data_IF_763029205301
#
_entry.id   IF_763029205301
#
_cell.length_a   1.000
_cell.length_b   1.000
_cell.length_c   1.000
_cell.angle_alpha   90.00
_cell.angle_beta   90.00
_cell.angle_gamma   90.00
#
_symmetry.space_group_name_H-M   'P 1'
#
loop_
_entity.id
_entity.type
_entity.pdbx_description
1 polymer ?
#
# COMPACT_ATOMS: atom_id res chain seq x y z
N UNK A 1 48.45 11.05 -14.93
CA UNK A 1 49.37 11.58 -13.44
C UNK A 1 48.42 12.37 -12.82
N UNK A 2 48.13 11.95 -11.41
CA UNK A 2 47.68 12.50 -10.19
C UNK A 2 48.77 13.64 -9.94
N UNK A 3 48.49 14.62 -8.78
CA UNK A 3 47.33 15.18 -8.20
C UNK A 3 47.58 16.29 -7.61
N UNK A 4 47.16 17.29 -6.62
CA UNK A 4 47.04 17.81 -5.69
C UNK A 4 45.78 17.98 -5.21
N UNK A 5 45.69 17.33 -3.20
CA UNK A 5 45.06 17.60 -2.55
C UNK A 5 45.11 18.47 -1.47
N UNK A 6 44.01 19.22 -1.06
CA UNK A 6 43.88 20.19 0.08
C UNK A 6 42.50 20.20 0.32
N UNK A 7 41.93 20.16 1.69
CA UNK A 7 42.47 19.66 3.37
C UNK A 7 41.97 20.40 3.97
N UNK A 8 40.79 20.37 4.46
CA UNK A 8 40.18 21.37 5.78
C UNK A 8 39.32 20.07 6.30
N UNK A 9 39.99 19.53 7.55
CA UNK A 9 39.51 19.28 8.70
C UNK A 9 38.04 19.47 8.99
N UNK A 10 38.45 17.40 9.84
CA UNK A 10 37.06 17.24 10.54
C UNK A 10 36.96 18.18 12.13
N UNK A 11 35.47 18.19 12.22
CA UNK A 11 34.57 18.46 13.49
C UNK A 11 34.41 17.51 14.26
N UNK A 12 34.98 16.90 15.13
CA UNK A 12 34.34 16.10 16.32
C UNK A 12 33.19 16.36 16.66
N UNK A 13 31.82 16.03 16.68
CA UNK A 13 30.39 16.13 17.11
C UNK A 13 30.60 14.98 18.35
N UNK A 14 30.46 15.34 19.17
CA UNK A 14 29.94 15.01 20.56
C UNK A 14 28.59 14.92 20.95
N UNK A 15 27.80 13.79 21.41
CA UNK A 15 26.32 13.76 21.02
C UNK A 15 25.95 15.08 22.86
N UNK A 16 25.31 16.06 22.44
CA UNK A 16 24.91 16.54 23.67
C UNK A 16 23.57 15.65 24.25
N UNK A 17 23.41 15.00 25.47
CA UNK A 17 22.11 14.98 26.06
C UNK A 17 21.46 16.37 26.63
N UNK A 18 20.46 16.33 26.56
CA UNK A 18 18.93 17.52 27.41
C UNK A 18 18.77 17.21 26.26
N UNK A 19 17.12 16.94 26.39
CA UNK A 19 15.52 17.00 26.24
C UNK A 19 14.76 15.80 26.79
N UNK A 20 15.10 15.66 27.90
CA UNK A 20 14.28 14.75 28.83
C UNK A 20 14.10 16.27 29.76
N UNK A 21 12.88 16.12 30.06
CA UNK A 21 12.07 17.71 30.67
C UNK A 21 11.25 18.33 30.13
N UNK A 22 9.69 17.94 30.04
CA UNK A 22 8.76 18.74 30.10
C UNK A 22 7.26 17.53 30.50
N UNK A 23 7.10 17.57 31.22
CA UNK A 23 5.32 17.23 31.91
C UNK A 23 6.10 16.44 33.23
N UNK A 24 6.13 17.41 34.27
CA UNK A 24 5.89 17.08 35.88
C UNK A 24 5.89 17.84 36.80
N UNK A 25 4.84 18.63 36.72
CA UNK A 25 4.08 19.63 37.87
C UNK A 25 2.97 20.31 37.33
N UNK A 26 1.87 19.67 37.80
CA UNK A 26 1.01 20.81 38.46
C UNK A 26 -0.32 19.93 39.73
N UNK A 27 0.52 19.92 40.68
CA UNK A 27 -0.73 18.97 41.67
C UNK A 27 -1.09 20.37 42.25
N UNK A 28 -3.03 19.58 42.01
CA UNK A 28 -3.51 20.17 43.45
C UNK A 28 -3.99 19.08 44.39
N UNK A 29 -3.97 20.29 45.79
CA UNK A 29 -3.65 19.50 47.13
C UNK A 29 -5.48 18.89 47.38
N UNK A 30 -5.50 18.09 48.41
CA UNK A 30 -6.29 17.23 49.22
C UNK A 30 -7.01 17.92 49.26
N UNK A 31 -8.20 17.49 50.05
CA UNK A 31 -9.52 17.93 50.75
C UNK A 31 -10.64 16.90 50.29
N UNK A 32 -11.00 16.19 51.69
CA UNK A 32 -11.34 15.81 52.98
C UNK A 32 -11.23 14.18 53.33
N UNK A 33 -10.39 14.36 54.16
CA UNK A 33 -10.67 13.39 55.16
C UNK A 33 -10.77 13.87 56.31
N UNK A 34 -11.48 14.00 57.21
CA UNK A 34 -12.35 14.17 58.88
C UNK A 34 -13.47 13.54 59.43
N UNK A 35 -13.89 12.77 59.57
CA UNK A 35 -14.73 12.92 60.86
C UNK A 35 -14.93 11.57 61.56
N UNK A 36 -14.63 11.17 62.96
CA UNK A 36 -14.36 9.87 63.66
C UNK A 36 -15.08 9.86 64.86
N UNK A 37 -15.72 9.17 65.35
CA UNK A 37 -17.18 8.39 65.63
C UNK A 37 -17.57 8.63 66.80
N UNK A 38 -18.80 8.11 67.40
CA UNK A 38 -19.77 8.17 68.42
C UNK A 38 -20.99 8.71 68.66
N UNK A 39 -22.23 9.17 68.72
CA UNK A 39 -22.86 8.61 69.95
C UNK A 39 -24.27 8.98 69.90
N UNK A 40 -25.30 7.13 69.91
CA UNK A 40 -26.30 7.84 70.22
C UNK A 40 -27.37 8.39 69.42
N UNK A 41 -28.59 7.24 69.78
CA UNK A 41 -29.99 7.37 70.05
C UNK A 41 -30.82 6.10 69.45
N UNK A 42 -30.97 4.99 69.23
CA UNK A 42 -32.05 4.37 70.18
C UNK A 42 -33.81 4.91 69.40
N UNK A 43 -33.74 3.63 68.76
CA UNK A 43 -35.03 3.60 67.93
C UNK A 43 -35.27 1.92 67.83
N UNK A 44 -36.11 1.63 68.81
CA UNK A 44 -36.42 0.17 68.73
C UNK A 44 -37.85 -0.54 67.99
N UNK A 45 -37.68 -1.51 67.07
CA UNK A 45 -38.80 -2.41 66.89
C UNK A 45 -39.51 -2.13 65.24
N UNK A 46 -38.82 -2.85 64.64
CA UNK A 46 -39.69 -4.54 63.50
C UNK A 46 -38.50 -5.19 63.32
N UNK A 47 -39.31 -5.85 63.54
CA UNK A 47 -38.83 -7.78 63.44
C UNK A 47 -37.94 -8.05 62.49
N UNK A 48 -37.27 -8.79 62.27
CA UNK A 48 -36.21 -9.48 61.01
C UNK A 48 -37.08 -10.81 60.47
N UNK A 49 -37.50 -10.96 59.18
CA UNK A 49 -37.94 -12.06 58.55
C UNK A 49 -37.41 -13.09 58.48
N UNK A 50 -37.58 -14.32 58.77
CA UNK A 50 -36.66 -15.59 59.36
C UNK A 50 -36.29 -15.99 58.41
N UNK A 51 -35.26 -16.26 58.52
CA UNK A 51 -34.19 -17.51 57.32
C UNK A 51 -34.60 -18.76 56.69
N UNK A 52 -35.67 -18.73 55.85
CA UNK A 52 -35.95 -19.49 55.03
C UNK A 52 -35.49 -20.31 53.46
N UNK A 53 -34.42 -20.91 53.70
CA UNK A 53 -34.92 -21.54 52.43
C UNK A 53 -35.46 -21.15 51.28
N UNK A 54 -34.40 -20.55 50.42
CA UNK A 54 -34.86 -20.59 48.69
C UNK A 54 -33.20 -19.94 48.27
N UNK A 55 -32.52 -20.34 48.05
CA UNK A 55 -31.08 -19.13 47.33
C UNK A 55 -31.02 -20.13 46.00
N UNK A 56 -32.06 -21.00 45.07
CA UNK A 56 -31.61 -21.80 44.09
C UNK A 56 -32.23 -20.63 42.63
N UNK A 57 -33.33 -19.84 42.93
CA UNK A 57 -34.04 -19.08 42.57
C UNK A 57 -32.85 -17.73 42.15
N UNK A 58 -32.26 -17.37 43.17
CA UNK A 58 -31.27 -16.23 43.53
C UNK A 58 -30.04 -16.65 42.36
N UNK A 59 -29.02 -17.64 43.23
CA UNK A 59 -28.01 -18.18 42.64
C UNK A 59 -27.98 -18.77 40.72
N UNK A 60 -29.10 -19.39 40.01
CA UNK A 60 -29.86 -19.45 38.80
C UNK A 60 -30.04 -18.02 38.22
N UNK A 61 -30.72 -16.91 39.13
CA UNK A 61 -30.84 -15.79 38.18
C UNK A 61 -29.17 -15.01 38.18
N UNK A 62 -28.24 -15.08 39.49
CA UNK A 62 -27.21 -14.39 39.01
C UNK A 62 -26.21 -15.26 37.43
N UNK A 63 -26.06 -16.50 37.87
CA UNK A 63 -25.60 -16.82 36.36
C UNK A 63 -26.16 -16.82 35.60
N UNK A 64 -27.15 -16.48 35.42
CA UNK A 64 -27.90 -16.13 34.26
C UNK A 64 -27.44 -14.09 33.77
N UNK A 65 -27.89 -13.97 34.73
CA UNK A 65 -26.97 -12.27 34.34
C UNK A 65 -25.51 -12.63 33.62
N UNK A 66 -24.65 -13.83 34.14
CA UNK A 66 -23.50 -14.00 33.85
C UNK A 66 -23.83 -14.37 32.04
N UNK A 67 -24.82 -15.67 31.92
CA UNK A 67 -24.60 -15.69 30.76
C UNK A 67 -25.31 -14.83 29.55
N UNK A 68 -26.04 -14.30 30.24
CA UNK A 68 -26.96 -13.51 29.36
C UNK A 68 -26.50 -12.24 28.65
N UNK A 69 -25.30 -11.47 29.25
CA UNK A 69 -24.89 -10.59 29.13
C UNK A 69 -23.63 -11.15 28.66
N UNK A 70 -22.76 -12.20 28.69
CA UNK A 70 -21.59 -12.60 28.47
C UNK A 70 -21.22 -13.12 26.75
N UNK A 71 -22.88 -13.65 26.29
CA UNK A 71 -22.51 -14.52 24.70
C UNK A 71 -23.13 -13.35 24.50
N UNK A 72 -22.27 -13.01 22.85
CA UNK A 72 -22.83 -12.24 21.97
C UNK A 72 -24.48 -12.82 21.01
N UNK A 73 -25.07 -11.80 20.56
CA UNK A 73 -25.81 -11.82 19.61
C UNK A 73 -25.12 -12.63 17.98
N UNK A 74 -25.15 -13.97 18.34
CA UNK A 74 -25.08 -14.40 16.57
C UNK A 74 -25.28 -13.45 15.40
N UNK A 75 -24.75 -12.51 15.16
CA UNK A 75 -25.00 -11.48 13.73
C UNK A 75 -24.72 -12.99 12.79
N UNK A 76 -25.84 -13.49 12.44
CA UNK A 76 -26.20 -13.80 11.33
C UNK A 76 -26.15 -13.44 10.20
N UNK A 77 -24.88 -14.76 9.32
CA UNK A 77 -24.32 -14.61 7.82
C UNK A 77 -25.28 -14.08 6.89
N UNK A 78 -25.51 -12.91 6.64
CA UNK A 78 -25.98 -12.68 5.29
C UNK A 78 -25.57 -11.02 5.28
N UNK A 79 -24.99 -10.86 4.18
CA UNK A 79 -24.88 -10.95 2.78
C UNK A 79 -23.52 -11.02 1.93
N UNK A 80 -23.13 -12.07 1.29
CA UNK A 80 -22.06 -11.81 0.32
C UNK A 80 -23.37 -10.78 -0.70
N UNK A 81 -22.75 -9.77 -1.25
CA UNK A 81 -22.38 -9.37 -2.49
C UNK A 81 -20.95 -8.73 -2.85
N UNK A 82 -20.70 -9.65 -3.87
CA UNK A 82 -19.14 -8.92 -4.87
C UNK A 82 -19.50 -8.93 -5.89
N UNK A 83 -19.30 -7.43 -5.39
CA UNK A 83 -19.11 -6.70 -7.26
C UNK A 83 -18.41 -5.09 -7.47
N UNK A 84 -17.55 -4.97 -7.35
CA UNK A 84 -16.88 -4.06 -8.46
C UNK A 84 -16.64 -2.03 -7.86
N UNK A 85 -15.86 -1.82 -7.92
CA UNK A 85 -14.68 -0.28 -8.16
C UNK A 85 -15.93 0.77 -8.21
N UNK A 86 -15.19 1.61 -7.67
CA UNK A 86 -15.60 3.01 -8.48
C UNK A 86 -14.64 3.60 -6.82
N UNK A 87 -13.39 4.27 -8.02
CA UNK A 87 -12.67 5.78 -7.16
C UNK A 87 -13.67 6.83 -7.25
N UNK A 88 -13.44 7.32 -5.68
CA UNK A 88 -13.63 9.03 -5.36
C UNK A 88 -13.56 9.17 -4.01
N UNK A 89 -12.62 9.72 -4.06
CA UNK A 89 -12.34 10.63 -2.56
C UNK A 89 -13.41 11.72 -2.39
N UNK A 90 -13.62 11.58 -0.89
CA UNK A 90 -14.09 13.10 -0.45
C UNK A 90 -13.72 12.76 1.14
N UNK A 91 -13.54 14.03 1.49
CA UNK A 91 -13.14 14.30 3.02
C UNK A 91 -13.86 14.08 4.00
N UNK A 92 -13.50 13.44 4.99
CA UNK A 92 -14.09 13.26 6.52
C UNK A 92 -13.72 14.71 7.41
N UNK A 93 -14.60 16.20 6.59
CA UNK A 93 -14.46 16.85 8.32
C UNK A 93 -15.99 17.16 8.46
N UNK A 94 -15.56 17.04 9.60
CA UNK A 94 -17.00 18.03 10.87
C UNK A 94 -18.61 17.24 10.87
N UNK A 95 -18.50 16.48 11.74
CA UNK A 95 -19.60 16.21 13.22
C UNK A 95 -20.34 17.27 13.07
N UNK A 96 -21.43 17.30 12.49
CA UNK A 96 -22.76 18.32 12.26
C UNK A 96 -23.90 17.86 11.47
N UNK A 97 -24.60 16.87 11.77
CA UNK A 97 -26.11 16.64 11.52
C UNK A 97 -26.23 15.08 12.18
N UNK A 98 -27.48 15.53 12.43
CA UNK A 98 -28.22 13.97 13.64
C UNK A 98 -28.47 12.86 12.55
N UNK A 99 -28.90 11.55 12.21
CA UNK A 99 -29.25 10.05 12.36
C UNK A 99 -29.00 10.54 10.52
N UNK A 100 -27.69 10.39 10.27
CA UNK A 100 -26.94 9.64 8.95
C UNK A 100 -27.99 8.46 8.51
N UNK A 101 -29.00 8.22 7.35
CA UNK A 101 -29.55 7.03 6.80
C UNK A 101 -28.25 6.69 5.94
N UNK A 102 -28.36 5.26 6.26
CA UNK A 102 -28.02 4.29 5.43
C UNK A 102 -28.63 3.86 4.04
N UNK A 103 -28.25 3.59 2.79
CA UNK A 103 -26.98 3.72 1.94
C UNK A 103 -26.64 4.46 1.30
N UNK A 104 -26.47 5.98 1.93
CA UNK A 104 -26.23 7.67 0.97
C UNK A 104 -25.20 7.80 1.57
N UNK A 105 -23.73 7.93 1.53
CA UNK A 105 -22.79 8.56 1.26
C UNK A 105 -23.02 10.32 0.29
N UNK A 106 -23.80 10.72 1.24
CA UNK A 106 -23.88 12.04 0.88
C UNK A 106 -22.92 13.43 0.91
N UNK A 107 -22.40 14.14 0.25
CA UNK A 107 -21.43 14.90 -0.01
C UNK A 107 -22.60 16.53 0.41
N UNK A 108 -21.80 17.14 1.44
CA UNK A 108 -22.60 18.53 1.60
C UNK A 108 -23.07 19.18 0.12
N UNK A 109 -22.33 18.86 -0.65
CA UNK A 109 -22.41 19.67 -2.24
C UNK A 109 -23.44 19.02 -2.73
N UNK A 110 -23.84 17.72 -2.87
CA UNK A 110 -24.86 17.13 -3.09
C UNK A 110 -26.53 17.66 -2.46
N UNK A 111 -26.44 18.32 -1.32
CA UNK A 111 -27.04 18.92 -0.15
C UNK A 111 -28.11 20.19 -1.10
N UNK A 112 -26.51 20.68 -1.57
CA UNK A 112 -27.06 22.01 -1.89
C UNK A 112 -27.83 22.11 -3.54
N UNK A 113 -27.13 21.55 -4.16
CA UNK A 113 -27.59 21.11 -5.71
C UNK A 113 -29.19 20.78 -5.53
N UNK A 114 -29.44 19.47 -4.53
CA UNK A 114 -30.83 19.23 -5.00
C UNK A 114 -31.38 19.45 -3.61
N UNK A 115 -32.08 20.43 -3.40
CA UNK A 115 -33.05 20.71 -2.52
C UNK A 115 -34.53 20.48 -2.20
N UNK A 116 -35.19 19.56 -3.20
CA UNK A 116 -36.09 18.50 -3.31
C UNK A 116 -36.14 17.26 -2.87
N UNK A 117 -34.50 17.12 -3.08
CA UNK A 117 -34.18 15.56 -2.40
C UNK A 117 -33.62 15.66 -1.17
N UNK A 118 -33.29 16.78 -0.31
CA UNK A 118 -33.05 16.87 0.78
C UNK A 118 -34.30 16.78 1.71
N UNK A 119 -35.48 17.35 0.73
CA UNK A 119 -36.90 17.76 1.86
C UNK A 119 -37.17 15.60 1.73
N UNK A 120 -36.91 14.43 0.49
CA UNK A 120 -37.39 13.60 0.15
C UNK A 120 -36.66 12.67 1.37
N UNK A 121 -35.25 13.10 1.33
CA UNK A 121 -34.30 12.27 2.40
C UNK A 121 -35.14 12.98 3.91
N UNK A 122 -35.15 13.73 4.10
CA UNK A 122 -35.74 14.29 5.39
C UNK A 122 -37.65 13.77 6.02
N UNK A 123 -38.15 13.17 4.95
CA UNK A 123 -39.61 12.35 4.80
C UNK A 123 -39.23 11.12 5.17
N UNK A 124 -38.14 10.62 4.41
CA UNK A 124 -37.90 8.87 4.72
C UNK A 124 -37.06 9.06 6.14
N UNK A 125 -36.41 9.75 7.04
CA UNK A 125 -35.79 9.68 8.22
C UNK A 125 -37.13 9.64 8.90
N UNK A 126 -38.16 10.30 9.41
CA UNK A 126 -39.38 10.05 9.65
C UNK A 126 -39.66 8.71 9.43
N UNK A 127 -39.29 8.04 8.92
CA UNK A 127 -40.02 6.56 8.73
C UNK A 127 -38.62 5.51 8.70
N UNK A 128 -37.65 5.61 8.31
CA UNK A 128 -36.76 5.00 8.30
C UNK A 128 -35.91 5.29 9.37
N UNK A 129 -35.16 4.41 10.44
CA UNK A 129 -33.72 3.82 11.34
C UNK A 129 -32.31 4.42 11.02
N UNK A 130 -31.48 4.74 11.30
CA UNK A 130 -29.70 4.86 11.40
C UNK A 130 -29.27 3.25 10.72
N UNK A 131 -30.12 2.54 10.92
CA UNK A 131 -29.95 0.74 10.10
C UNK A 131 -30.80 0.71 9.12
N UNK A 132 -31.64 1.70 8.30
CA UNK A 132 -32.01 1.64 6.67
C UNK A 132 -33.33 0.50 6.88
N UNK A 133 -34.36 0.29 8.06
CA UNK A 133 -35.42 -0.08 8.47
C UNK A 133 -35.87 0.81 8.53
N UNK A 134 -37.09 0.38 8.33
CA UNK A 134 -38.75 0.73 8.59
C UNK A 134 -38.80 0.81 9.82
N UNK A 135 -39.14 2.27 10.21
CA UNK A 135 -39.57 1.92 11.96
C UNK A 135 -40.37 1.20 12.61
N UNK A 136 -41.41 0.56 11.80
CA UNK A 136 -42.13 -0.51 12.25
C UNK A 136 -41.02 -2.06 12.31
N UNK A 137 -40.45 -1.97 11.13
CA UNK A 137 -39.36 -3.28 11.01
C UNK A 137 -39.10 -3.45 12.36
N UNK A 138 -38.08 -1.99 12.16
CA UNK A 138 -36.85 -1.87 13.54
C UNK A 138 -37.49 -2.50 14.99
N UNK A 139 -38.78 -1.54 15.29
CA UNK A 139 -39.16 -2.13 16.54
C UNK A 139 -39.62 -3.64 16.83
N UNK A 140 -40.00 -4.06 15.37
CA UNK A 140 -40.29 -5.36 15.62
C UNK A 140 -38.71 -6.98 15.60
N UNK A 141 -37.68 -5.91 15.23
CA UNK A 141 -37.04 -6.70 15.30
C UNK A 141 -36.03 -6.87 16.78
N UNK A 142 -36.51 -5.54 17.20
CA UNK A 142 -35.89 -5.08 18.79
C UNK A 142 -36.56 -6.03 19.58
N UNK A 143 -38.19 -6.04 19.16
CA UNK A 143 -38.96 -6.68 20.00
C UNK A 143 -38.47 -8.10 19.94
N UNK A 144 -38.54 -8.89 19.13
CA UNK A 144 -38.22 -10.27 18.49
C UNK A 144 -36.32 -10.65 19.08
N UNK A 145 -35.63 -9.51 19.08
CA UNK A 145 -34.43 -9.52 20.02
C UNK A 145 -34.52 -9.64 21.28
N UNK A 146 -35.37 -9.07 21.72
CA UNK A 146 -35.65 -9.29 23.21
C UNK A 146 -36.44 -9.97 23.39
N UNK A 147 -37.11 -10.79 23.54
CA UNK A 147 -37.93 -12.74 23.21
C UNK A 147 -36.84 -13.17 23.05
N UNK A 148 -36.00 -13.25 21.97
CA UNK A 148 -34.80 -14.11 21.60
C UNK A 148 -33.88 -14.10 23.02
N UNK A 149 -33.83 -13.10 23.44
CA UNK A 149 -32.71 -12.86 24.56
C UNK A 149 -33.24 -13.43 25.75
N UNK A 150 -34.77 -13.59 26.00
CA UNK A 150 -35.50 -14.04 27.05
C UNK A 150 -35.60 -15.27 27.02
N UNK A 151 -36.00 -16.38 25.38
CA UNK A 151 -35.83 -16.99 25.61
C UNK A 151 -34.64 -18.30 25.57
N UNK A 152 -33.39 -17.09 25.05
CA UNK A 152 -32.17 -17.49 25.29
C UNK A 152 -31.97 -17.83 27.13
N UNK A 153 -32.07 -16.97 27.45
CA UNK A 153 -31.67 -16.86 28.91
C UNK A 153 -32.80 -18.25 29.77
N UNK A 154 -33.68 -18.34 28.87
CA UNK A 154 -34.62 -19.56 29.86
C UNK A 154 -33.88 -20.78 29.53
N UNK A 155 -33.78 -21.16 28.18
CA UNK A 155 -33.16 -22.20 27.81
C UNK A 155 -31.54 -22.36 28.66
N UNK A 156 -30.45 -21.59 28.59
CA UNK A 156 -29.30 -21.69 29.49
C UNK A 156 -30.18 -21.90 30.86
N UNK A 157 -30.97 -21.62 31.52
CA UNK A 157 -31.17 -22.26 32.51
C UNK A 157 -31.37 -23.63 33.26
N UNK A 158 -31.95 -23.99 32.23
CA UNK A 158 -32.21 -25.42 31.79
C UNK A 158 -30.97 -26.12 31.89
N UNK A 159 -30.36 -25.53 30.60
CA UNK A 159 -28.76 -26.86 30.00
C UNK A 159 -27.86 -26.35 31.09
N UNK A 160 -28.04 -25.50 32.12
CA UNK A 160 -26.89 -25.42 33.15
C UNK A 160 -27.64 -26.33 34.47
N UNK A 161 -28.68 -26.63 34.11
CA UNK A 161 -29.16 -28.08 35.47
C UNK A 161 -29.12 -28.90 34.89
N UNK A 162 -29.64 -29.18 33.71
CA UNK A 162 -29.21 -30.42 32.78
C UNK A 162 -27.52 -31.07 32.45
N UNK A 163 -26.71 -30.34 32.75
CA UNK A 163 -25.62 -30.62 32.76
C UNK A 163 -24.87 -30.20 34.22
N UNK A 164 -25.34 -30.22 35.29
CA UNK A 164 -25.00 -30.51 36.26
C UNK A 164 -25.84 -31.95 37.30
N UNK A 165 -26.73 -31.82 36.55
CA UNK A 165 -27.51 -33.53 37.21
C UNK A 165 -26.84 -34.40 35.83
N UNK A 166 -26.41 -34.06 35.05
CA UNK A 166 -25.34 -35.66 34.33
C UNK A 166 -24.27 -36.04 34.77
N UNK A 167 -23.37 -34.52 34.74
CA UNK A 167 -22.24 -34.21 35.68
C UNK A 167 -22.39 -35.39 37.20
N UNK A 168 -23.04 -35.03 37.83
CA UNK A 168 -23.60 -35.62 39.07
C UNK A 168 -23.77 -37.15 39.30
N UNK A 169 -24.95 -37.54 37.99
CA UNK A 169 -24.64 -38.91 37.26
C UNK A 169 -23.60 -39.55 36.54
N UNK A 170 -22.48 -38.92 36.42
CA UNK A 170 -20.94 -39.12 35.75
C UNK A 170 -20.38 -39.91 37.28
N UNK A 171 -20.24 -38.84 38.47
CA UNK A 171 -19.52 -39.49 39.61
C UNK A 171 -19.54 -40.96 40.59
N UNK A 172 -20.77 -41.97 39.55
CA UNK A 172 -20.72 -42.80 40.14
C UNK A 172 -19.14 -43.77 40.59
N UNK A 173 -18.42 -43.35 41.14
CA UNK A 173 -16.83 -43.76 41.25
C UNK A 173 -16.59 -44.32 42.82
N UNK A 174 -15.93 -45.49 42.70
CA UNK A 174 -15.80 -45.89 43.88
C UNK A 174 -15.20 -45.37 44.95
N UNK A 175 -15.66 -44.71 46.31
CA UNK A 175 -15.64 -44.06 47.41
C UNK A 175 -16.76 -43.46 48.15
N UNK A 176 -17.56 -43.91 47.68
CA UNK A 176 -18.79 -43.24 48.40
C UNK A 176 -19.54 -43.47 49.01
N UNK A 177 -20.53 -43.11 50.13
CA UNK A 177 -20.84 -43.87 51.39
C UNK A 177 -22.27 -44.01 50.43
N UNK A 178 -23.10 -45.47 51.36
CA UNK A 178 -23.70 -46.56 50.80
C UNK A 178 -25.45 -45.74 50.36
N UNK A 179 -25.61 -44.77 51.24
CA UNK A 179 -26.72 -43.67 50.93
C UNK A 179 -26.76 -42.75 49.47
N UNK A 180 -25.59 -42.12 49.35
CA UNK A 180 -25.49 -41.64 48.61
C UNK A 180 -25.16 -42.46 46.63
N UNK A 181 -24.45 -43.25 47.05
CA UNK A 181 -24.62 -44.13 45.86
C UNK A 181 -26.85 -44.42 45.58
N UNK A 182 -26.95 -45.00 46.62
CA UNK A 182 -28.64 -45.09 46.47
C UNK A 182 -29.31 -43.88 45.75
N UNK A 183 -28.82 -42.58 46.35
CA UNK A 183 -29.04 -41.39 46.09
C UNK A 183 -28.82 -41.12 44.46
N UNK A 184 -27.63 -41.36 43.95
CA UNK A 184 -28.02 -41.38 42.49
C UNK A 184 -28.07 -42.23 41.58
N UNK A 185 -27.47 -43.60 42.22
CA UNK A 185 -29.11 -44.62 40.95
C UNK A 185 -30.61 -44.33 41.15
N UNK A 186 -31.00 -43.70 42.19
CA UNK A 186 -32.88 -43.47 41.91
C UNK A 186 -32.72 -42.03 41.24
N UNK A 187 -31.49 -40.93 41.08
CA UNK A 187 -31.95 -39.95 40.26
C UNK A 187 -31.16 -40.17 38.68
N UNK A 188 -30.49 -41.87 38.20
CA UNK A 188 -30.10 -41.62 37.00
C UNK A 188 -31.37 -42.33 36.56
N UNK A 189 -32.03 -43.14 37.48
CA UNK A 189 -33.45 -43.97 37.02
C UNK A 189 -34.38 -43.12 36.63
N UNK A 190 -34.18 -41.98 37.45
CA UNK A 190 -35.42 -40.49 37.19
C UNK A 190 -34.67 -39.81 35.90
N UNK A 191 -33.65 -39.81 35.72
CA UNK A 191 -33.21 -39.14 34.07
C UNK A 191 -33.82 -39.80 33.02
N UNK A 192 -33.45 -41.04 33.08
CA UNK A 192 -33.65 -41.94 32.27
C UNK A 192 -35.21 -42.56 31.91
N UNK A 193 -36.33 -42.30 32.94
CA UNK A 193 -37.96 -42.65 33.00
C UNK A 193 -38.15 -41.16 32.58
N UNK A 194 -37.70 -40.26 32.79
CA UNK A 194 -38.00 -38.95 32.14
C UNK A 194 -37.60 -38.67 30.62
N UNK A 195 -36.28 -39.25 30.28
CA UNK A 195 -36.04 -39.33 28.82
C UNK A 195 -37.14 -40.04 28.02
N UNK A 196 -37.49 -41.49 28.35
CA UNK A 196 -38.36 -41.96 28.20
C UNK A 196 -39.85 -41.76 27.72
N UNK A 197 -40.04 -40.58 28.63
CA UNK A 197 -41.20 -39.86 28.73
C UNK A 197 -41.33 -38.74 27.47
N UNK A 198 -40.75 -38.52 27.20
CA UNK A 198 -39.77 -37.40 26.61
C UNK A 198 -40.05 -37.52 25.12
N UNK A 199 -39.74 -38.98 24.61
CA UNK A 199 -39.06 -39.97 23.32
C UNK A 199 -40.76 -40.38 23.22
N UNK A 200 -41.53 -40.90 24.44
CA UNK A 200 -42.97 -40.64 23.84
C UNK A 200 -43.52 -39.82 23.72
N UNK A 201 -43.75 -38.40 24.11
CA UNK A 201 -44.89 -37.57 24.04
C UNK A 201 -44.45 -36.78 22.67
N UNK A 202 -42.64 -36.69 22.36
CA UNK A 202 -42.43 -36.51 20.51
C UNK A 202 -42.98 -37.30 19.49
N UNK A 203 -43.54 -38.66 19.69
CA UNK A 203 -44.26 -39.50 19.38
C UNK A 203 -45.88 -39.37 18.98
N UNK A 204 -46.10 -37.74 19.68
CA UNK A 204 -47.81 -37.60 19.12
C UNK A 204 -48.07 -36.64 18.05
N UNK A 205 -48.01 -37.38 17.18
CA UNK A 205 -48.83 -36.17 15.80
C UNK A 205 -49.98 -35.83 16.18
N UNK A 206 -50.14 -34.67 15.36
CA UNK A 206 -51.51 -33.76 15.80
C UNK A 206 -52.80 -34.57 15.69
N UNK A 207 -52.96 -35.47 14.41
CA UNK A 207 -54.13 -36.63 14.05
C UNK A 207 -53.57 -37.67 15.53
N UNK A 208 -54.83 -37.19 16.86
CA UNK A 208 -54.97 -38.34 17.83
C UNK A 208 -54.90 -39.90 17.85
N UNK A 209 -54.43 -40.16 16.78
CA UNK A 209 -53.72 -41.77 17.11
C UNK A 209 -52.28 -42.02 17.45
N UNK A 210 -52.77 -42.10 19.21
CA UNK A 210 -51.58 -42.33 19.94
C UNK A 210 -50.63 -43.93 18.98
N UNK A 211 -50.19 -43.34 18.54
CA UNK A 211 -48.77 -44.37 18.05
C UNK A 211 -47.29 -44.41 19.22
N UNK A 212 -47.45 -44.80 19.96
CA UNK A 212 -46.11 -45.20 21.19
C UNK A 212 -45.16 -45.84 20.13
N UNK A 213 -43.87 -45.44 20.42
CA UNK A 213 -43.38 -46.00 19.22
C UNK A 213 -43.04 -47.45 19.37
N UNK A 214 -43.29 -48.03 20.13
CA UNK A 214 -42.99 -49.25 21.03
C UNK A 214 -44.15 -50.53 21.62
N UNK A 215 -45.63 -49.77 21.40
CA UNK A 215 -46.79 -50.18 22.23
C UNK A 215 -46.74 -49.97 23.80
N UNK A 216 -45.44 -49.06 24.08
CA UNK A 216 -45.32 -48.56 25.36
C UNK A 216 -46.14 -47.80 26.04
N UNK A 217 -47.58 -47.76 27.24
CA UNK A 217 -48.28 -46.80 28.19
C UNK A 217 -47.11 -45.60 28.76
N UNK A 218 -47.57 -44.63 28.92
CA UNK A 218 -46.63 -43.74 30.07
C UNK A 218 -47.37 -44.95 31.45
N UNK A 219 -47.94 -45.38 31.30
CA UNK A 219 -48.72 -46.26 33.07
C UNK A 219 -47.57 -47.66 33.02
N UNK A 220 -46.73 -47.94 32.01
CA UNK A 220 -45.55 -49.29 32.65
C UNK A 220 -44.45 -48.46 32.84
N UNK A 221 -44.42 -46.94 32.31
CA UNK A 221 -43.56 -46.30 32.77
C UNK A 221 -43.49 -46.04 34.60
N UNK A 222 -45.02 -45.99 34.94
CA UNK A 222 -44.72 -45.49 36.59
C UNK A 222 -44.53 -46.87 37.05
N UNK A 223 -44.09 -48.17 36.85
CA UNK A 223 -43.99 -49.53 37.22
C UNK A 223 -42.44 -49.18 37.49
N UNK A 224 -41.57 -48.31 36.75
CA UNK A 224 -39.88 -48.03 36.45
C UNK A 224 -39.47 -47.11 37.61
N UNK A 225 -40.89 -46.22 38.00
CA UNK A 225 -40.88 -45.09 39.16
C UNK A 225 -39.65 -45.92 40.32
N UNK A 226 -38.61 -45.05 41.06
CA UNK A 226 -38.45 -45.77 42.30
C UNK A 226 -39.32 -45.37 43.48
N UNK A 227 -39.21 -46.40 44.49
CA UNK A 227 -40.25 -46.15 45.28
C UNK A 227 -40.45 -44.78 46.10
N UNK A 228 -41.79 -44.27 46.13
CA UNK A 228 -41.82 -42.75 46.47
C UNK A 228 -41.39 -42.25 47.58
N UNK A 229 -40.63 -43.11 48.67
CA UNK A 229 -39.90 -42.60 49.68
C UNK A 229 -38.94 -42.31 49.02
N UNK A 230 -38.06 -42.98 48.38
CA UNK A 230 -36.55 -42.39 47.64
C UNK A 230 -37.02 -41.50 46.97
N UNK A 231 -38.27 -41.03 46.14
CA UNK A 231 -38.42 -40.03 45.25
C UNK A 231 -38.75 -38.73 45.89
N UNK A 232 -39.20 -38.74 47.18
CA UNK A 232 -39.35 -37.37 48.07
C UNK A 232 -38.12 -37.23 48.87
N UNK A 233 -37.04 -37.80 49.40
CA UNK A 233 -35.35 -37.82 49.48
C UNK A 233 -34.88 -37.08 48.47
N UNK A 234 -35.16 -37.47 47.02
CA UNK A 234 -34.45 -36.77 46.21
C UNK A 234 -35.12 -35.62 45.71
N UNK A 235 -36.28 -35.07 46.26
CA UNK A 235 -36.98 -34.07 45.65
C UNK A 235 -36.21 -32.89 46.54
N UNK A 236 -36.34 -33.69 48.38
CA UNK A 236 -35.67 -32.58 49.26
C UNK A 236 -34.48 -32.07 48.96
N UNK A 237 -33.20 -33.30 48.59
CA UNK A 237 -31.61 -33.38 48.63
C UNK A 237 -31.24 -32.64 47.58
N UNK A 238 -31.65 -32.89 46.32
CA UNK A 238 -31.42 -32.66 45.17
C UNK A 238 -30.91 -31.01 45.02
N UNK A 239 -32.27 -30.23 45.38
CA UNK A 239 -31.85 -28.74 45.29
C UNK A 239 -30.38 -28.17 46.03
N UNK A 240 -30.58 -28.76 47.31
CA UNK A 240 -29.31 -28.29 48.29
C UNK A 240 -27.72 -28.66 47.60
N UNK A 241 -27.69 -30.18 46.80
CA UNK A 241 -27.02 -30.69 46.25
C UNK A 241 -26.23 -30.15 44.61
N UNK A 242 -27.15 -29.24 44.36
CA UNK A 242 -26.95 -28.41 43.26
C UNK A 242 -27.18 -27.12 43.44
N UNK A 243 -26.86 -26.47 44.57
CA UNK A 243 -26.57 -25.48 44.96
C UNK A 243 -25.53 -25.06 45.15
N UNK A 244 -24.80 -26.23 46.32
CA UNK A 244 -23.53 -26.68 46.63
C UNK A 244 -22.43 -26.08 45.35
N UNK A 245 -22.88 -27.32 44.61
CA UNK A 245 -22.04 -27.85 43.31
C UNK A 245 -22.02 -26.43 42.30
N UNK A 246 -22.90 -25.45 42.11
CA UNK A 246 -23.22 -24.48 41.20
C UNK A 246 -22.09 -22.91 42.07
N UNK A 247 -22.40 -23.39 43.40
CA UNK A 247 -21.72 -22.28 44.38
C UNK A 247 -19.82 -22.47 44.38
N UNK A 248 -19.75 -23.80 43.62
CA UNK A 248 -18.54 -24.40 43.93
C UNK A 248 -17.79 -23.90 42.49
N UNK A 249 -18.72 -24.28 41.66
CA UNK A 249 -18.38 -23.32 40.27
C UNK A 249 -18.37 -22.26 39.69
N UNK A 250 -19.42 -21.26 40.70
CA UNK A 250 -19.36 -19.86 40.71
C UNK A 250 -17.69 -19.46 41.14
N UNK A 251 -17.12 -19.94 42.53
CA UNK A 251 -16.13 -19.36 43.20
C UNK A 251 -14.77 -19.74 42.14
N UNK A 252 -14.71 -20.79 41.37
CA UNK A 252 -13.53 -20.84 40.66
C UNK A 252 -13.67 -20.15 39.68
N UNK A 253 -14.91 -19.90 38.78
CA UNK A 253 -15.07 -18.55 37.77
C UNK A 253 -14.54 -17.31 38.50
N UNK A 254 -14.91 -17.14 39.75
CA UNK A 254 -14.46 -15.83 40.20
C UNK A 254 -13.22 -15.49 40.57
N UNK A 255 -12.27 -16.83 41.01
CA UNK A 255 -10.94 -16.87 40.93
C UNK A 255 -10.30 -17.11 39.73
N UNK A 256 -10.60 -17.37 38.94
CA UNK A 256 -10.01 -17.12 37.29
C UNK A 256 -10.16 -15.73 36.68
N UNK A 257 -11.42 -15.05 37.36
CA UNK A 257 -11.29 -13.99 36.60
C UNK A 257 -10.80 -12.58 37.65
N UNK A 258 -10.88 -12.75 38.54
CA UNK A 258 -10.46 -12.22 40.24
C UNK A 258 -9.30 -12.85 40.75
N UNK A 259 -8.10 -13.31 40.64
CA UNK A 259 -7.48 -13.93 41.88
C UNK A 259 -7.26 -13.25 43.38
N UNK A 260 -7.33 -12.05 43.39
CA UNK A 260 -7.43 -11.57 44.53
C UNK A 260 -9.02 -11.96 45.02
N UNK A 261 -9.77 -12.61 45.23
CA UNK A 261 -10.61 -12.89 45.73
C UNK A 261 -10.53 -14.15 46.82
N UNK A 262 -9.21 -14.57 46.27
CA UNK A 262 -9.00 -16.49 46.98
C UNK A 262 -8.94 -15.89 48.41
N UNK A 263 -8.24 -15.03 49.37
CA UNK A 263 -8.32 -14.34 50.36
C UNK A 263 -9.10 -13.49 51.08
N UNK A 264 -10.42 -13.56 50.14
CA UNK A 264 -11.60 -12.66 50.51
C UNK A 264 -12.60 -14.10 51.36
N UNK A 265 -13.62 -13.55 52.43
CA UNK A 265 -14.43 -14.45 53.24
C UNK A 265 -15.90 -14.67 52.22
N UNK A 266 -16.38 -15.30 52.60
CA UNK A 266 -17.41 -16.15 51.40
C UNK A 266 -18.20 -14.96 51.17
N UNK A 267 -18.72 -14.31 52.16
CA UNK A 267 -19.87 -13.27 52.13
C UNK A 267 -19.52 -12.19 50.82
N UNK A 268 -18.35 -11.33 51.28
CA UNK A 268 -16.98 -10.94 50.01
C UNK A 268 -17.26 -11.62 48.92
N UNK A 269 -16.85 -13.03 49.11
CA UNK A 269 -17.10 -13.90 47.27
C UNK A 269 -18.28 -13.37 46.54
N UNK A 270 -19.28 -14.01 47.45
CA UNK A 270 -20.33 -14.23 46.96
C UNK A 270 -20.74 -12.20 46.33
N UNK A 271 -20.31 -11.42 47.38
CA UNK A 271 -20.88 -10.09 46.45
C UNK A 271 -19.89 -9.78 45.52
N UNK A 272 -18.39 -10.08 45.27
CA UNK A 272 -18.20 -10.39 44.32
C UNK A 272 -18.47 -10.80 42.78
N UNK A 273 -19.02 -12.04 43.01
CA UNK A 273 -20.09 -12.50 41.90
C UNK A 273 -20.41 -12.20 41.51
N UNK A 274 -21.77 -11.18 42.16
CA UNK A 274 -22.89 -10.64 41.87
C UNK A 274 -22.41 -9.41 40.94
N UNK A 275 -21.42 -8.84 41.47
CA UNK A 275 -20.62 -7.70 41.04
C UNK A 275 -19.88 -8.32 39.08
N UNK A 276 -19.72 -9.79 39.05
CA UNK A 276 -18.52 -9.90 38.62
C UNK A 276 -19.51 -10.09 36.80
N UNK A 277 -20.56 -10.33 36.56
CA UNK A 277 -21.55 -10.03 35.84
C UNK A 277 -21.65 -8.67 34.68
N UNK A 278 -21.47 -7.02 35.63
CA UNK A 278 -21.28 -6.05 35.13
C UNK A 278 -20.12 -5.46 35.15
N UNK A 279 -18.98 -5.94 35.58
CA UNK A 279 -17.79 -6.08 34.92
C UNK A 279 -17.21 -7.09 33.73
N UNK A 280 -17.74 -8.47 33.72
CA UNK A 280 -17.52 -8.58 32.33
C UNK A 280 -17.97 -8.03 30.80
N UNK A 281 -19.45 -7.53 31.16
CA UNK A 281 -20.24 -6.63 30.43
C UNK A 281 -19.56 -5.71 30.19
N UNK A 282 -18.50 -5.07 31.08
CA UNK A 282 -17.75 -3.22 30.92
C UNK A 282 -16.72 -3.93 30.19
N UNK A 283 -15.88 -4.64 30.24
CA UNK A 283 -14.67 -5.69 29.42
C UNK A 283 -15.41 -5.93 28.53
N UNK A 284 -16.10 -6.59 28.02
CA UNK A 284 -16.72 -6.74 26.36
C UNK A 284 -17.02 -6.16 25.46
N UNK A 285 -17.83 -4.76 26.56
CA UNK A 285 -17.98 -3.73 25.94
C UNK A 285 -16.79 -2.87 25.38
N UNK A 286 -15.34 -2.67 26.24
CA UNK A 286 -14.14 -1.92 26.14
C UNK A 286 -13.04 -2.70 24.81
N UNK A 287 -13.66 -4.16 24.75
CA UNK A 287 -13.05 -4.23 23.61
C UNK A 287 -13.71 -4.60 22.23
N UNK A 288 -15.05 -4.44 22.46
CA UNK A 288 -15.60 -4.54 21.20
C UNK A 288 -14.97 -2.75 20.67
N UNK A 289 -14.80 -1.45 21.78
CA UNK A 289 -14.50 -0.77 21.40
C UNK A 289 -13.34 -0.43 20.86
N UNK A 290 -11.90 -1.12 21.58
CA UNK A 290 -11.21 -0.98 20.91
C UNK A 290 -10.46 -1.82 19.77
N UNK A 291 -11.61 -2.88 19.48
CA UNK A 291 -11.94 -3.51 18.03
C UNK A 291 -12.64 -2.30 16.86
N UNK A 292 -13.54 -1.70 17.30
CA UNK A 292 -13.43 -0.63 16.26
C UNK A 292 -12.76 0.47 16.57
N UNK A 293 -11.85 0.71 17.51
CA UNK A 293 -11.23 1.82 17.33
C UNK A 293 -9.37 1.24 15.86
N UNK A 294 -9.70 -0.26 16.73
CA UNK A 294 -8.69 -0.63 15.87
C UNK A 294 -8.65 -0.83 14.09
N UNK A 295 -10.44 -0.86 13.61
CA UNK A 295 -10.79 -1.37 12.77
C UNK A 295 -10.26 0.07 11.82
N UNK A 296 -10.99 1.65 12.56
CA UNK A 296 -10.66 3.07 11.92
C UNK A 296 -9.01 3.03 11.88
N UNK A 297 -8.28 2.56 12.61
CA UNK A 297 -7.08 2.93 12.44
C UNK A 297 -6.16 2.53 10.94
N UNK A 298 -6.71 0.94 11.04
CA UNK A 298 -6.42 0.35 9.92
C UNK A 298 -6.67 1.11 8.67
N UNK A 299 -8.04 1.24 8.63
CA UNK A 299 -8.31 2.28 7.55
C UNK A 299 -7.60 3.35 7.34
N UNK A 300 -7.32 4.26 8.24
CA UNK A 300 -6.66 5.60 8.17
C UNK A 300 -5.04 5.02 7.29
N UNK A 301 -4.64 3.87 7.55
CA UNK A 301 -3.38 3.59 7.38
C UNK A 301 -3.22 2.75 6.49
N UNK A 302 -4.55 2.24 5.45
CA UNK A 302 -4.39 2.19 4.51
C UNK A 302 -4.45 3.25 3.14
N UNK A 303 -5.46 3.90 3.86
CA UNK A 303 -5.59 5.60 3.01
C UNK A 303 -4.31 5.64 2.92
N UNK A 304 -3.92 5.51 3.75
CA UNK A 304 -2.12 6.64 3.96
C UNK A 304 -0.70 5.61 2.82
N UNK A 305 -1.49 4.84 3.29
CA UNK A 305 -0.15 3.43 1.99
C UNK A 305 -0.94 3.61 0.73
N UNK A 306 -2.00 3.91 0.94
CA UNK A 306 -2.54 4.34 -0.94
C UNK A 306 -2.24 5.77 -1.17
N UNK A 307 -2.01 6.84 -0.67
CA UNK A 307 -1.79 8.37 -0.68
C UNK A 307 0.02 8.32 -1.41
N UNK A 308 0.96 7.55 -0.23
CA UNK A 308 2.13 8.19 -0.60
C UNK A 308 2.60 7.51 -1.55
N UNK A 309 2.54 6.73 -2.42
CA UNK A 309 2.91 6.51 -3.87
C UNK A 309 2.60 7.19 -5.22
N UNK A 310 1.16 7.43 -4.89
CA UNK A 310 0.62 9.04 -5.83
C UNK A 310 1.97 9.99 -5.44
N UNK A 311 2.15 10.51 -4.44
CA UNK A 311 2.91 11.76 -4.01
C UNK A 311 4.19 11.62 -4.76
N UNK A 312 4.85 10.08 -4.45
CA UNK A 312 5.87 9.61 -5.25
C UNK A 312 6.31 9.58 -6.58
N UNK A 313 5.19 9.36 -6.94
CA UNK A 313 4.74 9.44 -8.74
C UNK A 313 5.10 10.56 -8.98
N UNK A 314 3.79 11.48 -8.29
CA UNK A 314 3.90 13.14 -8.46
C UNK A 314 5.77 13.66 -8.26
N UNK A 315 5.81 13.58 -7.56
CA UNK A 315 6.84 14.08 -7.83
C UNK A 315 8.15 13.28 -8.73
N UNK A 316 8.43 12.13 -9.02
CA UNK A 316 9.17 11.90 -10.05
C UNK A 316 8.37 12.13 -11.65
N UNK A 317 7.24 12.57 -11.94
CA UNK A 317 6.84 12.94 -12.63
C UNK A 317 7.50 14.52 -12.81
N UNK A 318 7.47 15.25 -11.97
CA UNK A 318 8.03 16.69 -11.74
C UNK A 318 9.69 16.65 -12.40
N UNK A 319 10.24 15.39 -11.44
CA UNK A 319 11.36 15.68 -11.67
C UNK A 319 12.40 14.96 -13.13
N UNK A 320 11.14 14.47 -13.85
CA UNK A 320 11.16 13.91 -15.05
C UNK A 320 11.32 14.96 -15.96
N UNK A 321 9.89 15.62 -15.74
CA UNK A 321 10.05 17.07 -16.16
C UNK A 321 10.72 17.98 -16.66
N UNK A 322 11.41 18.36 -15.25
CA UNK A 322 12.28 18.97 -15.33
C UNK A 322 13.68 19.25 -15.64
N UNK A 323 14.48 17.66 -15.60
CA UNK A 323 15.20 17.01 -16.66
C UNK A 323 15.39 17.28 -17.63
N UNK A 324 14.08 16.81 -18.94
CA UNK A 324 13.65 16.92 -20.29
C UNK A 324 13.63 18.02 -20.72
N UNK A 325 12.87 18.87 -19.86
CA UNK A 325 12.59 20.42 -20.42
C UNK A 325 13.92 21.35 -20.24
N UNK A 326 14.17 21.40 -18.67
CA UNK A 326 15.36 22.34 -18.93
C UNK A 326 16.81 22.19 -18.63
N UNK A 327 16.84 20.57 -18.66
CA UNK A 327 18.19 20.14 -18.66
C UNK A 327 18.44 19.82 -19.96
N UNK A 328 17.70 18.89 -20.91
CA UNK A 328 18.40 18.20 -22.18
C UNK A 328 17.71 19.32 -23.00
N UNK A 329 16.83 20.10 -23.34
CA UNK A 329 16.08 20.74 -24.32
C UNK A 329 17.11 22.26 -24.48
N UNK A 330 17.46 22.75 -23.16
CA UNK A 330 17.85 23.83 -23.12
C UNK A 330 19.54 23.27 -23.68
N UNK A 331 20.21 22.77 -23.46
CA UNK A 331 21.19 22.17 -23.82
C UNK A 331 21.29 21.89 -25.39
N UNK A 332 20.34 21.11 -25.44
CA UNK A 332 20.52 20.94 -27.15
C UNK A 332 20.11 22.01 -27.82
N UNK A 333 19.22 23.08 -27.40
CA UNK A 333 19.18 24.58 -28.35
C UNK A 333 20.33 25.34 -27.87
N UNK A 334 21.18 25.31 -26.80
CA UNK A 334 22.63 26.11 -27.04
C UNK A 334 23.45 24.75 -27.76
N UNK A 335 23.96 23.92 -27.75
CA UNK A 335 24.45 23.26 -28.71
C UNK A 335 24.27 23.36 -30.30
N UNK A 336 22.84 23.63 -30.41
CA UNK A 336 22.49 24.02 -31.66
C UNK A 336 22.77 25.08 -32.34
N UNK A 337 22.47 26.18 -31.46
CA UNK A 337 22.91 27.35 -31.56
C UNK A 337 24.64 27.54 -31.63
N UNK A 338 24.96 26.93 -30.76
CA UNK A 338 26.66 26.83 -30.95
C UNK A 338 27.07 26.43 -32.13
N UNK A 339 25.96 25.00 -33.11
CA UNK A 339 26.80 24.48 -34.14
C UNK A 339 26.87 25.67 -35.38
N UNK A 340 25.42 26.58 -35.24
CA UNK A 340 25.02 27.46 -36.38
C UNK A 340 26.66 28.47 -36.34
N UNK A 341 27.22 28.77 -35.31
CA UNK A 341 27.71 30.47 -34.82
C UNK A 341 28.79 29.50 -35.64
N UNK A 342 29.59 28.34 -35.33
CA UNK A 342 30.81 28.03 -36.10
C UNK A 342 30.25 27.99 -37.29
N UNK A 343 29.05 27.20 -38.08
CA UNK A 343 29.16 27.16 -38.81
C UNK A 343 29.31 28.44 -39.73
N UNK A 344 28.66 29.36 -39.28
CA UNK A 344 28.60 30.94 -39.98
C UNK A 344 29.76 31.06 -39.80
N UNK A 345 30.70 31.49 -38.63
CA UNK A 345 32.37 31.77 -38.59
C UNK A 345 33.49 31.26 -39.74
N UNK A 346 32.78 29.93 -39.75
CA UNK A 346 33.67 28.97 -40.86
C UNK A 346 33.42 29.38 -42.59
N UNK A 347 31.88 29.73 -42.65
CA UNK A 347 31.48 30.24 -43.76
C UNK A 347 32.59 31.63 -43.93
N UNK A 348 32.11 32.34 -42.88
CA UNK A 348 32.92 34.20 -42.92
C UNK A 348 34.49 33.91 -43.56
N UNK A 349 35.50 32.59 -42.15
CA UNK A 349 36.74 32.64 -42.72
C UNK A 349 37.22 32.15 -44.29
N UNK A 350 36.19 31.32 -44.37
CA UNK A 350 36.41 30.45 -46.02
C UNK A 350 36.08 31.88 -47.37
N UNK A 351 35.34 32.65 -46.92
CA UNK A 351 35.19 34.06 -47.54
C UNK A 351 36.20 34.92 -47.60
N UNK A 352 36.61 34.85 -46.11
CA UNK A 352 38.28 35.96 -46.21
C UNK A 352 39.14 35.24 -46.77
N UNK A 353 39.42 34.05 -46.69
CA UNK A 353 40.86 33.05 -47.42
C UNK A 353 40.30 33.54 -49.16
N UNK A 354 39.17 33.33 -49.34
CA UNK A 354 39.08 33.59 -50.93
C UNK A 354 39.23 34.95 -51.34
N UNK A 355 39.21 36.10 -50.47
CA UNK A 355 39.16 37.23 -50.67
C UNK A 355 40.93 37.46 -50.62
N UNK A 356 41.51 37.15 -49.74
CA UNK A 356 42.84 37.23 -49.53
C UNK A 356 43.43 36.57 -51.08
N UNK A 357 42.70 35.28 -51.37
CA UNK A 357 43.77 34.71 -52.95
C UNK A 357 43.52 35.77 -53.79
N UNK A 358 42.33 35.97 -54.44
CA UNK A 358 41.88 37.27 -55.15
C UNK A 358 42.74 38.13 -55.14
N UNK A 359 43.20 38.80 -53.95
CA UNK A 359 44.06 40.14 -53.43
C UNK A 359 45.59 39.67 -54.34
N UNK A 360 46.11 38.19 -53.81
CA UNK A 360 47.41 38.44 -54.47
C UNK A 360 47.18 38.20 -55.77
N UNK A 361 46.14 37.17 -56.64
CA UNK A 361 45.75 37.47 -58.36
C UNK A 361 45.81 38.65 -58.52
N UNK A 362 45.43 39.75 -58.05
CA UNK A 362 45.34 41.12 -58.57
C UNK A 362 46.56 42.17 -58.29
N UNK A 363 47.32 41.36 -57.20
CA UNK A 363 48.37 42.38 -57.22
C UNK A 363 49.78 41.51 -57.70
N UNK A 364 49.92 40.33 -58.40
CA UNK A 364 50.20 39.78 -59.16
C UNK A 364 50.12 39.76 -60.39
N UNK A 365 48.97 39.88 -61.14
CA UNK A 365 48.70 40.42 -62.36
C UNK A 365 47.92 41.54 -62.06
N UNK A 366 48.87 42.65 -62.14
CA UNK A 366 48.21 43.99 -62.51
C UNK A 366 47.92 44.18 -64.18
N UNK A 367 47.24 45.18 -64.02
CA UNK A 367 46.74 44.74 -65.87
C UNK A 367 48.46 45.52 -67.17
N UNK A 368 49.05 46.35 -66.19
CA UNK A 368 49.90 46.59 -67.22
C UNK A 368 51.38 44.99 -66.98
N UNK A 369 51.21 44.56 -66.01
CA UNK A 369 52.13 43.33 -66.09
C UNK A 369 51.71 42.27 -67.27
N UNK A 370 50.17 41.98 -67.31
CA UNK A 370 49.33 41.29 -67.99
C UNK A 370 49.53 41.77 -69.74
N UNK A 371 49.63 43.03 -69.61
CA UNK A 371 49.79 44.01 -71.22
C UNK A 371 51.39 43.23 -71.61
N UNK A 372 52.46 43.48 -70.79
CA UNK A 372 53.64 43.11 -70.72
C UNK A 372 53.79 41.69 -71.40
N UNK A 373 53.48 40.67 -70.50
CA UNK A 373 53.29 39.48 -70.64
C UNK A 373 52.38 39.23 -72.33
N UNK A 374 51.08 39.66 -72.49
CA UNK A 374 50.52 39.68 -73.92
C UNK A 374 52.10 39.87 -75.28
N UNK A 375 52.47 41.18 -75.00
CA UNK A 375 53.05 42.08 -75.61
C UNK A 375 55.01 41.11 -76.16
N UNK A 376 55.47 40.33 -75.14
CA UNK A 376 56.34 39.20 -75.14
C UNK A 376 55.95 38.03 -75.59
N UNK A 377 54.48 37.59 -75.31
CA UNK A 377 53.97 36.12 -75.76
C UNK A 377 54.10 36.14 -77.34
N UNK A 378 53.35 37.63 -77.86
CA UNK A 378 53.14 37.81 -78.97
C UNK A 378 54.25 38.01 -80.31
N UNK A 379 55.80 38.53 -79.13
CA UNK A 379 57.00 38.85 -79.84
C UNK A 379 57.66 37.13 -79.79
N UNK A 380 57.28 36.37 -78.93
CA UNK A 380 57.79 35.12 -79.27
C UNK A 380 56.97 34.34 -80.05
N UNK A 381 55.89 34.55 -80.41
CA UNK A 381 55.13 33.81 -81.34
C UNK A 381 55.27 33.93 -82.89
N UNK A 382 55.78 35.64 -82.80
CA UNK A 382 56.23 36.25 -83.90
C UNK A 382 57.68 35.30 -84.50
N UNK A 383 58.81 35.59 -83.53
CA UNK A 383 59.79 35.01 -83.58
C UNK A 383 59.88 33.65 -84.18
N UNK A 384 59.27 32.44 -83.38
CA UNK A 384 58.88 31.25 -83.66
C UNK A 384 58.50 31.04 -85.12
N UNK A 385 57.46 31.76 -85.52
CA UNK A 385 56.52 31.66 -87.01
C UNK A 385 57.81 32.25 -88.06
N UNK A 386 58.73 32.72 -87.68
CA UNK A 386 59.98 33.15 -88.41
C UNK A 386 60.90 32.03 -88.77
N UNK A 387 61.60 31.77 -87.33
CA UNK A 387 62.17 30.65 -87.00
C UNK A 387 61.33 29.25 -88.15
N UNK A 388 60.05 29.06 -87.86
CA UNK A 388 59.52 27.99 -88.85
C UNK A 388 59.81 28.09 -89.88
N UNK A 389 59.14 29.19 -90.55
CA UNK A 389 59.35 29.80 -91.92
C UNK A 389 60.93 29.33 -92.71
N UNK A 390 62.47 30.23 -91.57
CA UNK A 390 63.21 29.69 -91.94
C UNK A 390 63.92 28.30 -92.43
N UNK A 391 62.86 27.45 -91.30
CA UNK A 391 63.58 26.28 -91.24
C UNK A 391 63.08 25.42 -92.38
N UNK A 392 61.21 25.91 -92.72
CA UNK A 392 60.95 25.63 -93.67
C UNK A 392 61.70 25.39 -95.37
N UNK A 393 61.95 26.88 -95.31
CA UNK A 393 62.85 27.33 -96.26
C UNK A 393 64.26 26.27 -96.51
N UNK A 394 64.98 26.20 -95.61
CA UNK A 394 66.15 25.60 -95.45
C UNK A 394 66.16 23.90 -95.38
N UNK A 395 64.99 23.48 -95.08
CA UNK A 395 64.66 22.31 -95.43
C UNK A 395 64.34 22.34 -97.01
N UNK A 396 63.46 22.93 -97.20
CA UNK A 396 63.41 22.49 -99.09
C UNK A 396 64.27 23.06 -99.56
N UNK A 397 65.56 23.67 -99.56
CA UNK A 397 66.73 23.75 -99.83
C UNK A 397 67.75 22.65 -99.84
N UNK A 398 67.84 21.76 -98.59
CA UNK A 398 68.14 20.47 -98.50
C UNK A 398 67.49 19.54 -99.24
N UNK A 399 66.47 19.68 -99.33
CA UNK A 399 65.76 18.69 -100.22
C UNK A 399 66.28 18.97 -101.76
N UNK A 400 66.42 19.81 -102.41
CA UNK A 400 66.77 20.32 -103.87
C UNK A 400 68.25 19.73 -103.64
N UNK A 401 68.78 19.53 -102.42
CA UNK A 401 70.20 19.32 -102.68
C UNK A 401 70.31 17.30 -102.68
N UNK A 402 69.60 17.33 -101.90
CA UNK A 402 69.30 15.87 -101.35
C UNK A 402 69.11 14.76 -103.14
N UNK A 403 67.84 15.71 -103.92
CA UNK A 403 67.67 15.13 -104.94
C UNK A 403 68.91 15.30 -106.36
N UNK A 404 70.05 15.46 -106.13
CA UNK A 404 70.89 16.23 -106.92
C UNK A 404 72.44 14.92 -106.94
N UNK A 405 71.70 14.11 -105.88
CA UNK A 405 72.22 12.79 -105.68
C UNK A 405 73.92 12.75 -105.34
N UNK A 406 74.79 11.63 -105.38
CA UNK A 406 75.97 11.20 -104.30
C UNK A 406 77.02 12.09 -105.73
N UNK A 407 76.68 12.26 -106.95
CA UNK A 407 77.48 12.84 -107.78
C UNK A 407 77.76 14.02 -107.21
N UNK A 408 76.52 15.14 -107.18
CA UNK A 408 76.80 16.48 -106.68
C UNK A 408 78.34 16.27 -105.18
N UNK A 409 77.98 15.93 -104.43
CA UNK A 409 78.49 15.51 -103.16
C UNK A 409 79.78 15.03 -103.62
N UNK A 410 80.47 14.14 -104.99
CA UNK A 410 81.56 13.84 -105.52
C UNK A 410 81.97 15.46 -106.17
N UNK A 411 81.33 15.98 -106.38
CA UNK A 411 81.95 17.34 -107.02
C UNK A 411 82.29 17.98 -106.08
N UNK A 412 81.38 18.33 -104.45
CA UNK A 412 81.65 19.36 -103.73
C UNK A 412 82.91 19.51 -102.77
N UNK A 413 83.11 17.41 -102.74
CA UNK A 413 84.97 16.97 -102.24
C UNK A 413 85.61 17.44 -103.27
N UNK A 414 85.95 17.44 -104.70
CA UNK A 414 86.38 17.48 -105.51
C UNK A 414 86.91 19.51 -105.17
N UNK A 415 85.00 20.63 -105.43
CA UNK A 415 85.66 21.56 -104.70
C UNK A 415 86.22 22.12 -103.81
N UNK A 416 85.79 21.16 -102.79
CA UNK A 416 86.73 21.67 -101.58
C UNK A 416 88.08 20.87 -101.31
N UNK A 417 88.67 19.72 -102.11
CA UNK A 417 89.91 20.16 -102.31
C UNK A 417 90.18 20.72 -103.08
N UNK A 418 90.01 21.00 -104.26
CA UNK A 418 90.39 22.44 -104.81
C UNK A 418 90.59 23.77 -104.61
N UNK A 419 89.63 23.98 -103.45
CA UNK A 419 90.15 25.08 -102.28
C UNK A 419 90.60 25.29 -101.20
N UNK A 420 90.69 24.01 -100.79
CA UNK A 420 91.90 24.22 -99.91
C UNK A 420 93.35 24.00 -100.35
N UNK A 421 93.06 23.05 -101.55
CA UNK A 421 94.73 23.87 -102.41
C UNK A 421 94.82 25.18 -102.79
N UNK A 422 94.13 26.19 -102.94
CA UNK A 422 94.13 27.23 -103.74
C UNK A 422 94.52 28.03 -101.79
N UNK A 423 93.74 27.93 -101.16
CA UNK A 423 93.83 28.64 -100.15
C UNK A 423 95.40 27.86 -99.21
N UNK A 424 95.42 26.85 -99.31
CA UNK A 424 96.94 26.59 -99.16
C UNK A 424 97.87 26.96 -100.13
N UNK A 425 97.54 26.81 -101.20
CA UNK A 425 98.85 27.79 -102.12
C UNK A 425 98.91 29.31 -101.69
N UNK A 426 97.79 29.92 -101.57
CA UNK A 426 97.59 31.62 -100.88
C UNK A 426 98.39 31.82 -99.81
N UNK A 427 98.33 30.35 -98.97
CA UNK A 427 99.03 30.49 -97.46
C UNK A 427 100.39 30.82 -97.63
N UNK A 428 100.80 29.57 -98.76
CA UNK A 428 102.03 29.37 -99.08
C UNK A 428 102.46 30.90 -99.76
N UNK A 429 101.95 31.00 -100.44
CA UNK A 429 102.40 32.42 -101.91
C UNK A 429 102.58 33.52 -100.36
N UNK A 430 101.31 33.62 -99.60
CA UNK A 430 101.35 34.69 -98.80
C UNK A 430 102.73 35.01 -97.40
N UNK A 431 103.61 33.25 -97.30
CA UNK A 431 104.78 32.71 -96.41
C UNK A 431 105.76 33.07 -97.33
N UNK A 432 106.17 32.58 -98.85
CA UNK A 432 106.93 33.17 -99.63
C UNK A 432 107.26 34.64 -99.72
N UNK A 433 105.92 35.10 -99.76
CA UNK A 433 105.60 37.14 -99.53
C UNK A 433 106.28 37.36 -97.87
N UNK A 434 106.41 36.86 -97.44
CA UNK A 434 106.79 36.72 -95.91
C UNK A 434 108.67 36.61 -95.11
N UNK A 435 108.57 35.80 -96.44
CA UNK A 435 109.78 35.23 -96.39
C UNK A 435 111.37 35.94 -97.19
N UNK A 436 110.42 37.17 -97.89
CA UNK A 436 111.35 37.93 -99.33
C UNK A 436 111.21 39.72 -98.35
N UNK A 437 111.17 39.53 -97.19
CA UNK A 437 112.14 40.59 -96.62
C UNK A 437 112.48 40.45 -95.55
#
# INVERSE_FOLDING_TARGET
>A
MCPFLGGLRGGTLKPTEEMWGWCSQVGVSAACQNLTPNSLQVGECASPPPPESCCLPLLLTALLCLFQKVLPPNKGVMASVSGISGDCGTELLQQGCGSRLPPTSLTDEDTAAHPSFTNLLSGLSQHMDPSGLSTPLARQMEQVSKELRLQRAGWLRWEVVHRLLQEMAMELGAGMAPQDRKFLETLEQQMLVSELNRVLDLGLTPDGDRRTLLGLSPSDLLQLQPPGQDLALLRERLPVMLEERLRRKCLVLLSYHRPESDGAGETVRSAMLWTLAEGLVGEQQCLREAQARHQELMGLLERQRAAYPQVLLRCLALLKRLAREYRLNTQSELDRLNAQYLETKCSAMFLKIRLEELSILSETYTPEKIEVHRVIRDSLKEALWQQEQALAISRKSLVTYETLGPEFEGLVQEYTKLRNSVDSKRWALAEFNKSCK
#
